data_IF_518993359063
#
_entry.id   IF_518993359063
#
_cell.length_a   1.000
_cell.length_b   1.000
_cell.length_c   1.000
_cell.angle_alpha   90.00
_cell.angle_beta   90.00
_cell.angle_gamma   90.00
#
_symmetry.space_group_name_H-M   'P 1'
#
loop_
_entity.id
_entity.type
_entity.pdbx_description
1 polymer ?
#
# COMPACT_ATOMS: atom_id res chain seq x y z
N UNK A 1 -5.32 -16.84 -9.37
CA UNK A 1 -6.21 -15.84 -8.61
C UNK A 1 -7.19 -14.99 -9.18
N UNK A 2 -7.65 -14.02 -7.77
CA UNK A 2 -8.93 -13.26 -7.91
C UNK A 2 -8.41 -12.24 -7.97
N UNK A 3 -8.94 -10.80 -8.22
CA UNK A 3 -8.46 -9.36 -8.35
C UNK A 3 -8.28 -9.02 -6.49
N UNK A 4 -9.48 -9.76 -5.68
CA UNK A 4 -8.83 -9.44 -4.35
C UNK A 4 -7.51 -10.09 -3.82
N UNK A 5 -7.05 -11.47 -4.26
CA UNK A 5 -5.64 -12.04 -4.30
C UNK A 5 -5.11 -10.88 -4.40
N UNK A 6 -4.72 -10.50 -5.68
CA UNK A 6 -3.60 -9.75 -6.42
C UNK A 6 -3.32 -8.34 -5.42
N UNK A 7 -4.51 -7.68 -5.13
CA UNK A 7 -4.57 -6.59 -4.29
C UNK A 7 -4.36 -6.70 -2.97
N UNK A 8 -4.58 -8.02 -1.77
CA UNK A 8 -3.79 -8.43 -0.70
C UNK A 8 -2.22 -8.73 -0.97
N UNK A 9 -1.87 -9.24 -2.40
CA UNK A 9 -0.56 -9.75 -2.51
C UNK A 9 0.12 -8.64 -2.74
N UNK A 10 -0.15 -7.33 -2.97
CA UNK A 10 0.69 -6.26 -3.52
C UNK A 10 0.78 -5.73 -1.96
N UNK A 11 -0.40 -5.60 -1.17
CA UNK A 11 -0.21 -4.73 -0.27
C UNK A 11 0.95 -5.65 0.79
N UNK A 12 0.99 -6.97 1.29
CA UNK A 12 1.57 -7.93 1.85
C UNK A 12 2.82 -7.47 1.09
N UNK A 13 3.38 -7.90 -0.33
CA UNK A 13 4.69 -6.97 -0.63
C UNK A 13 5.66 -5.94 -0.05
N UNK A 14 4.47 -4.64 -0.37
CA UNK A 14 4.72 -3.34 0.29
C UNK A 14 5.22 -3.28 1.62
N UNK A 15 4.32 -4.37 2.46
CA UNK A 15 4.30 -4.86 3.95
C UNK A 15 5.76 -5.54 4.43
N UNK A 16 5.98 -6.59 3.41
CA UNK A 16 7.42 -6.73 3.60
C UNK A 16 8.59 -5.75 3.39
N UNK A 17 8.56 -5.06 2.19
CA UNK A 17 9.71 -4.19 1.78
C UNK A 17 9.66 -3.22 3.00
N UNK A 18 8.55 -3.08 3.45
CA UNK A 18 8.75 -1.60 4.36
C UNK A 18 9.37 -2.46 5.98
N UNK A 19 8.89 -3.84 6.10
CA UNK A 19 9.69 -4.37 7.49
C UNK A 19 10.80 -4.25 7.11
N UNK A 20 11.94 -5.15 5.69
CA UNK A 20 13.18 -5.03 5.18
C UNK A 20 14.04 -3.56 5.57
N UNK A 21 12.94 -2.89 5.40
CA UNK A 21 13.86 -1.35 5.32
C UNK A 21 13.09 -0.40 6.51
N UNK A 22 13.08 -0.91 7.74
CA UNK A 22 12.53 -0.06 8.57
C UNK A 22 13.78 0.91 9.36
N UNK A 23 15.32 1.01 9.24
CA UNK A 23 15.82 1.85 9.00
C UNK A 23 15.79 3.05 8.32
N UNK A 24 15.09 3.08 7.40
CA UNK A 24 15.55 4.03 6.03
C UNK A 24 14.43 5.05 6.40
N UNK A 25 13.24 5.06 6.93
CA UNK A 25 12.27 6.06 7.61
C UNK A 25 12.37 6.47 8.72
N UNK A 26 12.12 7.77 9.03
CA UNK A 26 11.28 8.65 10.34
C UNK A 26 10.26 7.25 11.26
N UNK A 27 10.50 7.15 12.28
CA UNK A 27 9.36 6.26 12.85
C UNK A 27 8.23 6.39 13.07
N UNK A 28 7.85 7.47 12.93
CA UNK A 28 5.94 8.10 12.74
C UNK A 28 6.03 7.88 11.23
N UNK A 29 6.72 7.45 10.55
CA UNK A 29 6.34 7.49 9.04
C UNK A 29 5.82 6.17 9.06
N UNK A 30 7.24 5.23 9.17
CA UNK A 30 6.97 3.78 9.53
C UNK A 30 5.84 3.57 10.14
N UNK A 31 5.13 4.28 11.29
CA UNK A 31 3.96 3.46 11.95
C UNK A 31 2.77 3.83 11.31
N UNK A 32 2.73 4.74 10.59
CA UNK A 32 1.81 5.29 9.77
C UNK A 32 1.18 4.48 8.87
N UNK A 33 2.53 4.29 7.59
CA UNK A 33 2.73 3.87 6.73
C UNK A 33 1.85 1.84 6.88
N UNK A 34 3.16 1.53 8.06
CA UNK A 34 2.27 0.06 8.41
C UNK A 34 0.99 -0.30 8.77
N UNK A 35 0.27 0.53 9.40
CA UNK A 35 -0.89 0.72 9.55
C UNK A 35 -1.76 0.80 8.48
N UNK A 36 -1.33 1.57 7.42
CA UNK A 36 -2.47 1.77 6.52
C UNK A 36 -2.08 0.20 5.90
N UNK A 37 -1.08 -0.25 5.74
CA UNK A 37 -0.87 -1.20 4.44
C UNK A 37 -1.62 -2.43 5.22
N UNK A 38 -1.46 -2.53 6.37
CA UNK A 38 -1.97 -3.87 7.50
C UNK A 38 -3.45 -3.51 7.42
N UNK A 39 -4.61 -2.23 7.47
CA UNK A 39 -5.83 -2.19 7.03
C UNK A 39 -6.24 -2.54 5.90
N UNK A 40 -5.22 -2.39 4.53
CA UNK A 40 -5.79 -2.77 3.20
C UNK A 40 -5.91 -3.78 3.08
N UNK A 41 -4.58 -4.83 3.61
CA UNK A 41 -4.51 -5.95 3.77
C UNK A 41 -5.76 -6.98 4.62
N UNK A 42 -6.04 -6.25 5.97
CA UNK A 42 -7.50 -6.86 6.06
C UNK A 42 -8.73 -6.15 5.34
N UNK A 43 -8.86 -5.47 4.40
CA UNK A 43 -9.94 -5.15 4.20
C UNK A 43 -9.73 -6.18 2.85
N UNK A 44 -8.75 -5.80 2.01
CA UNK A 44 -9.03 -7.25 0.91
C UNK A 44 -8.63 -8.22 1.14
N UNK A 45 -8.65 -8.91 2.11
CA UNK A 45 -9.09 -10.15 3.02
C UNK A 45 -10.78 -10.60 3.41
N UNK A 46 -11.14 -9.67 3.26
CA UNK A 46 -12.80 -9.33 3.45
C UNK A 46 -12.87 -9.22 5.36
N UNK A 47 -12.05 -9.74 6.03
CA UNK A 47 -11.35 -9.13 7.51
C UNK A 47 -11.80 -7.54 7.99
N UNK A 48 -11.54 -6.87 7.14
CA UNK A 48 -12.49 -5.66 7.58
C UNK A 48 -13.42 -4.68 6.48
N UNK A 49 -14.61 -4.27 6.84
CA UNK A 49 -15.53 -3.55 6.04
C UNK A 49 -15.71 -2.52 6.04
N UNK A 50 -14.69 -1.31 6.68
CA UNK A 50 -14.68 -0.26 6.98
C UNK A 50 -14.02 0.37 5.43
N UNK A 51 -14.73 0.87 4.19
CA UNK A 51 -14.64 0.73 3.13
C UNK A 51 -14.26 2.96 3.48
N UNK A 52 -14.79 3.48 4.53
CA UNK A 52 -14.36 4.73 4.61
C UNK A 52 -13.01 5.10 4.28
N UNK A 53 -12.35 4.41 5.95
CA UNK A 53 -11.05 4.23 5.34
C UNK A 53 -9.93 4.31 4.42
N UNK A 54 -10.45 3.60 2.92
CA UNK A 54 -9.76 3.95 1.82
C UNK A 54 -9.47 5.41 1.38
N UNK A 55 -10.35 6.27 2.19
CA UNK A 55 -10.04 7.70 1.94
C UNK A 55 -9.23 8.45 2.29
N UNK A 56 -8.87 8.36 3.54
CA UNK A 56 -8.23 8.45 4.62
C UNK A 56 -6.58 8.29 4.61
N UNK A 57 -6.12 7.22 2.93
CA UNK A 57 -4.64 6.70 2.91
C UNK A 57 -4.28 8.16 2.83
N UNK A 58 -3.21 7.80 3.26
CA UNK A 58 -1.63 9.06 2.95
C UNK A 58 -0.28 8.66 2.14
N UNK A 59 -0.41 7.51 2.11
CA UNK A 59 0.88 6.45 1.61
C UNK A 59 1.30 7.38 0.01
N UNK A 60 0.57 7.51 -0.65
CA UNK A 60 0.78 8.43 -1.58
C UNK A 60 1.26 9.84 -1.32
N UNK A 61 1.11 10.50 -0.50
CA UNK A 61 1.73 11.91 -0.01
C UNK A 61 3.24 11.55 0.55
N UNK A 62 3.26 10.54 1.58
CA UNK A 62 4.66 10.01 1.87
C UNK A 62 5.73 9.26 0.82
N UNK A 63 5.26 9.11 0.00
CA UNK A 63 6.28 8.38 -1.26
C UNK A 63 7.30 9.34 -1.98
N UNK A 64 6.31 10.50 -2.31
CA UNK A 64 7.14 11.09 -3.17
C UNK A 64 8.85 12.68 -2.14
N UNK A 65 8.16 12.39 -0.94
CA UNK A 65 8.41 14.11 -0.27
C UNK A 65 9.42 13.41 0.87
N UNK A 66 9.09 12.18 1.44
CA UNK A 66 9.36 11.82 2.85
C UNK A 66 10.77 10.37 2.78
N UNK A 67 10.46 9.75 1.49
CA UNK A 67 11.14 8.54 1.52
C UNK A 67 12.47 8.91 0.32
N UNK A 68 13.40 8.42 0.82
CA UNK A 68 14.77 8.33 0.26
C UNK A 68 14.89 7.93 -1.29
N UNK A 69 15.00 8.55 -2.18
CA UNK A 69 14.68 8.42 -3.65
C UNK A 69 15.71 6.64 -3.86
N UNK A 70 16.71 6.80 -3.19
CA UNK A 70 17.61 5.24 -2.92
C UNK A 70 16.89 4.04 -3.10
N UNK A 71 15.52 4.16 -1.99
CA UNK A 71 14.35 3.59 -1.78
C UNK A 71 13.72 2.85 -2.87
N UNK A 72 13.95 2.91 -4.10
CA UNK A 72 13.36 2.95 -5.35
C UNK A 72 12.35 1.93 -5.07
N UNK A 73 12.74 0.44 -4.41
CA UNK A 73 12.09 -0.31 -4.44
C UNK A 73 10.65 -0.27 -3.71
N UNK A 74 10.87 0.60 -2.27
CA UNK A 74 9.60 0.56 -1.45
C UNK A 74 8.75 1.81 -2.15
N UNK A 75 9.13 2.98 -2.63
CA UNK A 75 8.76 3.53 -3.40
C UNK A 75 7.78 2.92 -4.26
N UNK A 76 8.52 1.98 -5.12
CA UNK A 76 7.11 1.33 -6.45
C UNK A 76 6.21 0.70 -5.41
N UNK A 77 7.06 -0.32 -4.56
CA UNK A 77 5.67 -1.24 -3.48
C UNK A 77 4.56 -0.11 -2.98
N UNK A 78 4.84 0.39 -2.37
CA UNK A 78 4.58 1.71 -2.16
C UNK A 78 2.89 2.10 -2.91
N UNK A 79 3.56 3.01 -3.82
CA UNK A 79 2.62 3.20 -5.04
C UNK A 79 1.45 1.92 -5.61
N UNK A 80 2.56 0.93 -5.65
CA UNK A 80 1.16 0.15 -6.40
C UNK A 80 0.18 -0.52 -5.06
N UNK A 81 0.46 -0.33 -4.16
CA UNK A 81 -0.99 -0.47 -2.61
C UNK A 81 -1.47 0.61 -2.50
N UNK A 82 -0.72 1.85 -2.92
CA UNK A 82 -1.63 3.34 -2.90
C UNK A 82 -2.79 2.78 -4.23
N UNK A 83 -2.09 2.62 -5.77
CA UNK A 83 -2.38 2.39 -6.97
C UNK A 83 -4.07 1.30 -6.72
N UNK A 84 -3.76 0.48 -6.16
CA UNK A 84 -4.93 -0.47 -5.99
C UNK A 84 -6.32 0.27 -4.73
N UNK A 85 -5.29 0.37 -3.59
CA UNK A 85 -6.16 1.29 -3.43
C UNK A 85 -7.46 2.55 -3.60
N UNK A 86 -6.94 3.12 -4.82
CA UNK A 86 -7.77 4.25 -5.23
C UNK A 86 -8.71 3.38 -6.29
N UNK A 87 -8.14 2.35 -7.16
CA UNK A 87 -9.08 1.49 -7.99
C UNK A 87 -10.30 1.39 -7.31
N UNK A 88 -9.92 0.51 -6.22
CA UNK A 88 -11.03 -0.52 -5.24
C UNK A 88 -11.73 0.87 -4.64
N UNK A 89 -11.70 2.45 -4.11
CA UNK A 89 -12.10 2.96 -3.76
C UNK A 89 -12.61 3.67 -5.19
N UNK A 90 -12.51 3.94 -6.19
CA UNK A 90 -13.29 4.59 -6.88
C UNK A 90 -14.65 3.48 -7.81
N UNK A 91 -14.34 2.00 -7.32
CA UNK A 91 -15.02 1.39 -8.06
C UNK A 91 -14.30 0.48 -9.69
N UNK A 92 -13.45 0.82 -9.36
CA UNK A 92 -12.34 0.53 -10.62
C UNK A 92 -11.57 -0.53 -10.85
N UNK A 93 -11.53 -1.41 -11.84
CA UNK A 93 -10.68 -2.48 -12.15
C UNK A 93 -9.19 -2.09 -12.36
N UNK A 94 -8.63 -3.24 -11.70
CA UNK A 94 -6.63 -3.09 -11.86
C UNK A 94 -6.48 -2.96 -12.60
N UNK A 95 -5.59 -2.03 -13.47
CA UNK A 95 -4.64 -2.64 -14.49
C UNK A 95 -3.56 -3.48 -13.90
N UNK A 96 -3.28 -4.41 -14.54
CA UNK A 96 -2.43 -5.50 -14.13
C UNK A 96 -1.23 -5.20 -14.67
N UNK A 97 -0.94 -4.56 -15.81
CA UNK A 97 0.01 -3.79 -15.92
C UNK A 97 1.05 -2.90 -15.42
N UNK A 98 0.27 -2.02 -14.50
CA UNK A 98 0.43 -1.31 -13.65
C UNK A 98 1.31 -2.33 -12.24
N UNK A 99 0.78 -3.25 -11.86
CA UNK A 99 1.84 -3.97 -10.85
C UNK A 99 2.86 -4.63 -11.24
N UNK A 100 3.38 -5.02 -12.48
CA UNK A 100 4.21 -5.77 -12.40
C UNK A 100 5.30 -5.71 -14.29
#
# INVERSE_FOLDING_TARGET
MSDEDIKTAVCKEALSILLDGRGALAPELYDSIEAQLKYLIDYFEGRSVERRRLFDLTIGHYVVREIDPREAKLIDALNKAFYVAVQTRKGLKIDRKLLG
#
